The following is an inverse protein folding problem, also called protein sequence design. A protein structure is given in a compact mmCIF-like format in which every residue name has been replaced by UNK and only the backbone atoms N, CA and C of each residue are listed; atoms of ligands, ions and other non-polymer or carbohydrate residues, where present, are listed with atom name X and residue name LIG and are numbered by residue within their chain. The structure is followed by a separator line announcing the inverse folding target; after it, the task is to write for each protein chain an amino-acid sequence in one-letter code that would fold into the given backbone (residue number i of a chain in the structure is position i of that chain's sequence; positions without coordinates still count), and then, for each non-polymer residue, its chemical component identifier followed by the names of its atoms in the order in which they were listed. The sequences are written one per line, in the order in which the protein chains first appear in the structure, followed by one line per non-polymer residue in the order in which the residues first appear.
data_IF_300138003251
#
_entry.id   IF_300138003251
#
_cell.length_a   1.000
_cell.length_b   1.000
_cell.length_c   1.000
_cell.angle_alpha   90.00
_cell.angle_beta   90.00
_cell.angle_gamma   90.00
#
_symmetry.space_group_name_H-M   'P 1'
#
loop_
_entity.id
_entity.type
_entity.pdbx_description
1 polymer ?
#
# COMPACT_ATOMS: atom_id res chain seq x y z
N UNK A 1 -10.93 4.34 4.34
CA UNK A 1 -9.40 4.77 3.94
C UNK A 1 -9.77 4.95 2.57
N UNK A 2 -10.26 3.44 1.58
CA UNK A 2 -10.40 3.87 0.09
C UNK A 2 -11.67 4.90 -0.17
N UNK A 3 -12.53 5.49 0.38
CA UNK A 3 -13.76 6.48 0.31
C UNK A 3 -12.87 7.79 0.01
N UNK A 4 -12.19 7.87 0.92
CA UNK A 4 -11.65 9.04 0.76
C UNK A 4 -10.63 9.43 0.04
N UNK A 5 -9.68 8.23 -0.06
CA UNK A 5 -8.57 8.13 -1.30
C UNK A 5 -9.50 8.82 -2.79
N UNK A 6 -10.44 7.61 -3.12
CA UNK A 6 -11.56 8.13 -4.20
C UNK A 6 -12.06 9.35 -4.41
N UNK A 7 -12.62 9.92 -3.32
CA UNK A 7 -13.01 11.21 -3.22
C UNK A 7 -12.35 12.63 -3.48
N UNK A 8 -10.65 12.16 -2.89
CA UNK A 8 -9.89 13.38 -3.21
C UNK A 8 -9.08 13.07 -5.03
N UNK A 9 -9.09 12.22 -5.49
CA UNK A 9 -8.60 11.88 -6.85
C UNK A 9 -9.98 11.97 -8.04
N UNK A 10 -11.05 11.85 -7.11
CA UNK A 10 -12.24 11.84 -8.15
C UNK A 10 -11.77 10.50 -8.85
N UNK A 11 -11.74 9.34 -8.41
CA UNK A 11 -11.79 7.86 -8.79
C UNK A 11 -12.76 6.72 -8.41
N UNK A 12 -13.30 6.33 -9.53
CA UNK A 12 -14.96 5.23 -8.83
C UNK A 12 -13.82 3.65 -8.99
N UNK A 13 -13.42 3.60 -7.90
CA UNK A 13 -12.90 2.71 -7.70
C UNK A 13 -13.56 1.42 -6.75
N UNK A 14 -13.64 0.14 -6.82
CA UNK A 14 -14.73 -0.93 -5.94
C UNK A 14 -13.10 -1.69 -4.91
N UNK A 15 -13.64 -2.08 -3.86
CA UNK A 15 -12.73 -3.15 -2.97
C UNK A 15 -13.15 -4.20 -3.68
N UNK A 16 -12.26 -5.08 -4.21
CA UNK A 16 -13.03 -6.27 -4.33
C UNK A 16 -11.88 -7.49 -3.16
N UNK A 17 -13.11 -8.09 -2.42
CA UNK A 17 -12.47 -9.53 -1.78
C UNK A 17 -11.76 -10.64 -3.37
N UNK A 18 -10.47 -10.87 -2.90
CA UNK A 18 -9.78 -11.91 -3.40
C UNK A 18 -9.32 -12.92 -2.60
N UNK A 19 -9.06 -14.26 -3.41
CA UNK A 19 -7.78 -15.21 -2.62
C UNK A 19 -6.59 -15.40 -2.77
N UNK A 20 -5.76 -15.15 -1.94
CA UNK A 20 -4.15 -15.16 -1.73
C UNK A 20 -3.53 -15.65 -3.07
N UNK A 21 -4.34 -16.52 -3.58
CA UNK A 21 -3.47 -17.46 -4.76
C UNK A 21 -4.10 -16.74 -6.19
N UNK A 22 -4.93 -16.21 -6.01
CA UNK A 22 -5.85 -15.21 -7.27
C UNK A 22 -5.04 -13.75 -7.31
N UNK A 23 -4.78 -13.32 -6.13
CA UNK A 23 -4.26 -12.14 -5.64
C UNK A 23 -2.36 -12.07 -6.54
N UNK A 24 -2.21 -12.97 -5.69
CA UNK A 24 -0.89 -13.41 -6.24
C UNK A 24 -0.84 -13.42 -7.76
N UNK A 25 -1.46 -13.92 -8.34
CA UNK A 25 -1.51 -14.37 -10.03
C UNK A 25 -1.46 -13.23 -10.49
N UNK A 26 -2.42 -12.25 -10.32
CA UNK A 26 -2.94 -10.85 -10.19
C UNK A 26 -1.49 -10.05 -10.46
N UNK A 27 -0.94 -10.27 -9.58
CA UNK A 27 0.38 -9.30 -9.31
C UNK A 27 1.94 -9.91 -10.12
N UNK A 28 1.78 -11.09 -10.25
CA UNK A 28 3.03 -11.57 -11.03
C UNK A 28 2.46 -11.63 -12.83
N UNK A 29 1.37 -11.98 -12.81
CA UNK A 29 1.14 -11.55 -14.06
C UNK A 29 1.16 -10.07 -15.10
N UNK A 30 1.55 -9.37 -13.96
CA UNK A 30 1.78 -7.73 -14.21
C UNK A 30 3.21 -7.29 -13.52
N UNK A 31 4.15 -8.28 -13.49
CA UNK A 31 5.63 -8.39 -13.52
C UNK A 31 6.20 -8.05 -11.96
N UNK A 32 5.19 -7.88 -10.94
CA UNK A 32 5.45 -8.03 -9.49
C UNK A 32 7.14 -9.04 -9.49
N UNK A 33 7.92 -8.76 -8.71
CA UNK A 33 8.55 -9.43 -8.64
C UNK A 33 8.35 -10.46 -7.18
N UNK A 34 9.09 -11.96 -7.67
CA UNK A 34 9.24 -12.54 -6.59
C UNK A 34 10.11 -12.20 -5.18
N UNK A 35 11.09 -12.09 -5.66
CA UNK A 35 11.95 -11.73 -4.64
C UNK A 35 12.62 -9.94 -4.69
N UNK A 36 13.68 -9.85 -3.96
CA UNK A 36 14.31 -8.71 -4.39
C UNK A 36 15.70 -8.45 -4.93
N UNK A 37 15.89 -9.30 -5.31
CA UNK A 37 17.51 -9.29 -6.40
C UNK A 37 16.98 -8.97 -7.72
N UNK A 38 16.95 -7.68 -8.20
CA UNK A 38 16.78 -7.32 -9.44
C UNK A 38 16.75 -5.72 -9.90
N UNK A 39 16.15 -5.38 -10.94
CA UNK A 39 16.23 -4.15 -10.99
C UNK A 39 14.69 -3.54 -11.26
N UNK A 40 14.50 -3.56 -10.07
CA UNK A 40 12.70 -3.14 -10.41
C UNK A 40 12.45 -1.27 -10.06
N UNK A 41 13.28 -0.49 -10.67
CA UNK A 41 12.92 1.08 -10.54
C UNK A 41 11.97 1.39 -11.78
N UNK A 42 11.37 0.62 -12.53
CA UNK A 42 10.75 0.79 -13.14
C UNK A 42 9.17 0.75 -12.85
N UNK A 43 8.56 -0.24 -11.31
CA UNK A 43 7.39 -0.63 -11.10
C UNK A 43 6.98 0.32 -10.28
N UNK A 44 5.58 0.25 -11.04
CA UNK A 44 4.86 1.47 -9.43
C UNK A 44 4.36 0.86 -8.09
N UNK A 45 5.27 -0.38 -8.10
CA UNK A 45 4.76 -1.00 -6.71
C UNK A 45 6.35 -1.95 -6.39
N UNK A 46 6.76 -0.93 -5.16
CA UNK A 46 8.14 -1.14 -4.53
C UNK A 46 8.56 -2.76 -4.27
N UNK A 47 7.12 -3.73 -3.67
CA UNK A 47 7.14 -4.74 -2.91
C UNK A 47 7.53 -6.11 -3.95
N UNK A 48 7.83 -7.02 -3.31
CA UNK A 48 7.52 -8.42 -4.11
C UNK A 48 6.63 -8.81 -3.52
N UNK A 49 6.36 -10.05 -4.12
CA UNK A 49 4.98 -11.03 -3.89
C UNK A 49 5.06 -11.58 -2.55
N UNK A 50 6.00 -11.77 -1.99
CA UNK A 50 6.04 -12.13 -0.90
C UNK A 50 6.00 -11.09 0.71
N UNK A 51 6.65 -9.97 -0.03
CA UNK A 51 6.42 -8.72 1.06
C UNK A 51 4.62 -8.66 1.11
N UNK A 52 4.10 -8.65 0.24
CA UNK A 52 2.78 -7.76 -0.08
C UNK A 52 2.05 -9.15 0.60
N UNK A 53 2.10 -10.41 0.35
CA UNK A 53 1.56 -11.69 1.29
C UNK A 53 1.69 -10.99 2.64
N UNK A 54 2.63 -11.38 3.39
CA UNK A 54 3.40 -11.39 4.47
C UNK A 54 2.82 -10.24 4.95
N UNK A 55 2.82 -8.65 4.57
CA UNK A 55 2.06 -7.84 5.27
C UNK A 55 0.78 -7.90 5.21
N UNK A 56 -0.18 -8.70 4.09
CA UNK A 56 -1.75 -8.77 4.63
C UNK A 56 -1.87 -9.51 5.30
N UNK A 57 -1.25 -10.51 5.76
CA UNK A 57 -1.11 -11.30 6.95
C UNK A 57 -0.92 -11.15 7.92
N UNK A 58 0.28 -10.20 8.30
CA UNK A 58 0.13 -9.41 9.64
C UNK A 58 -0.65 -8.52 9.98
N UNK A 59 -1.39 -7.84 9.19
CA UNK A 59 -2.64 -6.92 9.21
C UNK A 59 -3.50 -7.48 9.80
N UNK A 60 -4.25 -9.06 9.19
CA UNK A 60 -4.82 -9.67 9.43
C UNK A 60 -4.83 -10.61 10.94
N UNK A 61 -3.75 -10.85 10.91
CA UNK A 61 -3.47 -11.21 12.62
C UNK A 61 -3.15 -9.98 13.68
N UNK A 62 -3.62 -8.84 13.43
CA UNK A 62 -3.35 -7.97 13.96
C UNK A 62 -2.34 -7.22 14.69
N UNK A 63 -1.19 -8.10 14.20
CA UNK A 63 0.59 -7.64 14.65
C UNK A 63 1.02 -6.00 14.42
N UNK A 64 -0.26 -5.57 13.36
CA UNK A 64 -0.17 -3.64 13.43
C UNK A 64 -1.39 -2.93 14.47
N UNK A 65 -1.85 -3.79 14.92
CA UNK A 65 -2.83 -3.20 16.28
C UNK A 65 -2.56 -1.95 17.39
N UNK A 66 -1.54 -2.00 17.96
CA UNK A 66 -0.86 -1.25 18.70
C UNK A 66 -0.07 -0.18 17.99
N UNK A 67 -0.31 0.84 17.82
CA UNK A 67 0.33 2.20 17.60
C UNK A 67 1.11 2.17 18.64
N UNK A 68 2.69 2.65 17.84
CA UNK A 68 3.42 3.23 19.03
C UNK A 68 3.59 4.20 18.62
N UNK A 69 4.56 5.18 19.97
CA UNK A 69 4.53 6.63 19.95
C UNK A 69 6.38 6.96 19.72
N UNK A 70 6.91 5.70 18.88
CA UNK A 70 8.27 5.38 18.38
C UNK A 70 8.64 6.65 18.04
N UNK A 71 8.28 7.31 16.78
CA UNK A 71 8.32 8.63 15.82
C UNK A 71 8.67 10.00 16.94
N UNK A 72 7.14 9.94 17.59
CA UNK A 72 7.60 11.22 19.03
C UNK A 72 9.02 11.02 19.25
N UNK A 73 8.81 9.56 20.29
CA UNK A 73 9.95 9.91 21.22
C UNK A 73 11.70 10.09 20.36
N UNK A 74 11.85 9.61 19.55
CA UNK A 74 13.20 9.55 18.38
C UNK A 74 13.16 10.13 17.76
N UNK A 75 12.58 11.23 17.45
CA UNK A 75 12.42 12.96 16.52
C UNK A 75 11.93 13.93 17.21
N UNK A 76 11.34 13.71 18.74
CA UNK A 76 10.38 15.15 19.05
C UNK A 76 9.20 15.33 18.11
N UNK A 77 9.01 14.67 17.01
CA UNK A 77 7.66 14.98 15.97
C UNK A 77 6.74 13.71 15.99
N UNK A 78 5.67 14.06 15.87
CA UNK A 78 4.57 13.64 15.73
C UNK A 78 4.87 13.26 14.31
N UNK A 79 4.15 11.78 14.09
CA UNK A 79 3.88 10.60 12.37
C UNK A 79 3.33 11.73 11.71
N UNK A 80 3.57 11.76 10.33
CA UNK A 80 2.65 12.47 9.30
C UNK A 80 1.14 11.81 9.23
N UNK A 81 0.42 12.48 9.55
CA UNK A 81 -0.65 11.59 9.13
C UNK A 81 -0.85 11.25 7.76
N UNK A 82 -1.62 9.81 7.78
CA UNK A 82 -1.75 9.21 6.46
C UNK A 82 -2.08 9.97 5.47
N UNK A 83 -3.50 10.65 5.41
CA UNK A 83 -4.24 11.40 4.90
C UNK A 83 -3.10 12.70 4.54
N UNK A 84 -2.50 13.34 5.21
CA UNK A 84 -1.42 14.27 4.73
C UNK A 84 -0.73 14.00 3.60
N UNK A 85 0.16 12.67 3.89
CA UNK A 85 1.06 11.75 2.87
C UNK A 85 0.44 11.70 1.48
N UNK A 86 -0.64 11.39 1.77
CA UNK A 86 -1.74 10.61 0.41
C UNK A 86 -2.05 11.83 -0.17
N UNK A 87 -2.58 13.21 0.30
CA UNK A 87 -2.93 13.97 -0.40
C UNK A 87 -1.32 15.19 -1.24
N UNK A 88 -0.55 14.91 -0.41
CA UNK A 88 0.59 15.56 -0.88
C UNK A 88 1.15 14.58 -2.37
N UNK A 89 1.14 13.16 -2.26
CA UNK A 89 1.51 12.83 -3.88
C UNK A 89 -0.05 12.47 -4.36
N UNK A 90 -1.33 12.84 -4.30
CA UNK A 90 -2.33 12.64 -5.00
C UNK A 90 -2.14 12.76 -6.09
N UNK A 91 -1.27 13.36 -7.10
CA UNK A 91 -1.54 13.42 -8.66
C UNK A 91 -0.78 12.20 -8.87
N UNK A 92 -0.23 11.06 -8.74
CA UNK A 92 0.76 9.96 -8.94
C UNK A 92 -0.57 9.17 -8.83
N UNK A 93 -1.87 9.50 -8.30
CA UNK A 93 -3.20 8.36 -8.42
C UNK A 93 -3.82 8.31 -9.86
N UNK A 94 -4.70 7.08 -10.43
CA UNK A 94 -5.23 7.31 -11.17
C UNK A 94 -6.43 8.41 -10.77
N UNK A 95 -6.86 9.25 -12.15
CA UNK A 95 -8.49 10.10 -12.35
C UNK A 95 -9.22 9.51 -13.47
N UNK A 96 -10.45 9.31 -12.95
CA UNK A 96 -11.44 9.33 -13.94
C UNK A 96 -11.53 10.32 -15.14
N UNK A 97 -11.81 9.53 -16.28
CA UNK A 97 -11.00 10.89 -17.36
C UNK A 97 -12.71 11.64 -17.61
#
# INVERSE_FOLDING_TARGET
MFDFMSSEVNYKGELVDMADEDLKKWWLDRGLPKDVYGDFSQLPMKLCIGDLLCSGEMVANGCMTPASDAVEKLTGRKPTNWKDAMIKYKDIFPRSD
#
